data_IF_379385714279
#
_entry.id   IF_379385714279
#
_cell.length_a   1.000
_cell.length_b   1.000
_cell.length_c   1.000
_cell.angle_alpha   90.00
_cell.angle_beta   90.00
_cell.angle_gamma   90.00
#
_symmetry.space_group_name_H-M   'P 1'
#
loop_
_entity.id
_entity.type
_entity.pdbx_description
1 polymer ?
#
# COMPACT_ATOMS: atom_id res chain seq x y z
N UNK A 1 6.37 25.50 1.71
CA UNK A 1 5.55 23.92 2.48
C UNK A 1 6.49 22.99 1.12
N UNK A 2 6.62 21.73 1.83
CA UNK A 2 7.65 21.03 0.84
C UNK A 2 6.06 19.95 0.91
N UNK A 3 6.55 19.40 -0.32
CA UNK A 3 5.36 18.32 -0.86
C UNK A 3 6.03 17.45 -1.50
N UNK A 4 6.96 17.28 -0.99
CA UNK A 4 7.80 15.56 -1.61
C UNK A 4 7.27 14.89 -1.82
N UNK A 5 6.44 14.10 -0.96
CA UNK A 5 5.65 12.60 -1.21
C UNK A 5 4.68 13.35 -2.41
N UNK A 6 3.55 14.42 -2.35
CA UNK A 6 2.68 14.87 -2.99
C UNK A 6 3.45 14.58 -4.85
N UNK A 7 4.77 15.41 -5.04
CA UNK A 7 5.44 15.49 -6.36
C UNK A 7 5.45 14.22 -6.71
N UNK A 8 6.52 13.57 -5.85
CA UNK A 8 7.19 12.60 -5.74
C UNK A 8 5.90 11.46 -6.31
N UNK A 9 4.79 11.63 -5.71
CA UNK A 9 3.89 10.38 -5.95
C UNK A 9 3.45 10.68 -7.40
N UNK A 10 2.79 12.20 -7.71
CA UNK A 10 2.71 12.46 -9.69
C UNK A 10 3.30 12.01 -10.75
N UNK A 11 4.86 11.87 -10.06
CA UNK A 11 6.18 11.88 -10.64
C UNK A 11 5.72 9.99 -11.20
N UNK A 12 5.45 9.61 -9.99
CA UNK A 12 5.46 8.24 -10.25
C UNK A 12 4.36 7.13 -11.23
N UNK A 13 3.08 8.22 -10.59
CA UNK A 13 2.20 7.91 -11.34
C UNK A 13 2.59 8.15 -12.69
N UNK A 14 2.99 9.72 -13.38
CA UNK A 14 2.66 9.54 -14.46
C UNK A 14 3.98 8.43 -15.11
N UNK A 15 4.76 8.07 -14.72
CA UNK A 15 5.82 7.03 -15.24
C UNK A 15 4.65 5.92 -15.39
N UNK A 16 4.20 5.52 -14.64
CA UNK A 16 3.62 4.10 -14.52
C UNK A 16 2.44 4.06 -16.12
N UNK A 17 2.09 5.27 -16.27
CA UNK A 17 1.29 5.18 -17.44
C UNK A 17 1.93 5.27 -18.47
N UNK A 18 2.96 6.35 -18.87
CA UNK A 18 3.94 6.44 -19.58
C UNK A 18 5.04 5.70 -20.17
N UNK A 19 5.68 5.23 -18.89
CA UNK A 19 6.65 4.41 -19.27
C UNK A 19 6.60 3.59 -17.69
N UNK A 20 5.86 2.42 -17.86
CA UNK A 20 6.01 1.64 -16.96
C UNK A 20 6.73 1.44 -16.06
N UNK A 21 7.94 0.68 -16.73
CA UNK A 21 9.28 -0.52 -16.34
C UNK A 21 9.61 0.76 -15.52
N UNK A 22 10.01 2.19 -15.70
CA UNK A 22 10.46 3.06 -15.15
C UNK A 22 9.79 3.74 -13.79
N UNK A 23 8.27 4.03 -14.05
CA UNK A 23 7.78 4.21 -12.75
C UNK A 23 7.53 2.89 -12.12
N UNK A 24 7.79 1.84 -12.13
CA UNK A 24 7.64 0.87 -11.09
C UNK A 24 9.22 0.92 -10.70
N UNK A 25 10.01 0.79 -11.55
CA UNK A 25 11.76 0.99 -10.24
C UNK A 25 11.17 2.37 -9.79
N UNK A 26 10.84 3.63 -9.98
CA UNK A 26 10.83 4.47 -9.22
C UNK A 26 9.87 4.12 -8.19
N UNK A 27 8.85 3.85 -8.26
CA UNK A 27 8.00 3.32 -7.09
C UNK A 27 8.57 2.01 -6.01
N UNK A 28 9.38 0.93 -6.24
CA UNK A 28 9.82 0.23 -5.75
C UNK A 28 10.94 1.29 -4.79
N UNK A 29 11.77 2.35 -5.58
CA UNK A 29 13.12 2.56 -4.58
C UNK A 29 12.64 3.73 -3.87
N UNK A 30 10.95 4.59 -4.09
CA UNK A 30 10.84 4.98 -2.79
C UNK A 30 9.91 4.46 -1.63
N UNK A 31 9.40 3.39 -2.15
CA UNK A 31 8.40 3.10 -1.45
C UNK A 31 8.52 1.56 -0.54
N UNK A 32 9.53 1.01 -1.26
CA UNK A 32 10.09 -0.57 -0.58
C UNK A 32 9.78 -0.27 0.33
N UNK A 33 10.98 0.44 1.07
CA UNK A 33 11.56 0.13 2.66
C UNK A 33 10.68 0.82 3.40
N UNK A 34 9.84 2.05 2.97
CA UNK A 34 8.52 2.29 3.84
C UNK A 34 7.29 1.35 4.14
N UNK A 35 7.10 0.87 2.98
CA UNK A 35 6.10 -0.23 3.33
C UNK A 35 6.90 -1.35 4.31
N UNK A 36 7.97 -2.06 3.98
CA UNK A 36 8.22 -2.76 4.97
C UNK A 36 8.31 -2.42 6.27
N UNK A 37 8.60 -1.29 6.58
CA UNK A 37 9.21 -0.30 8.02
C UNK A 37 7.39 -0.85 8.26
N UNK A 38 6.00 -0.38 7.57
CA UNK A 38 5.18 -0.33 7.98
C UNK A 38 4.47 -1.28 8.31
N UNK A 39 4.97 -2.44 7.58
CA UNK A 39 4.27 -3.93 7.35
C UNK A 39 4.67 -4.42 8.78
N UNK A 40 6.19 -4.25 9.43
CA UNK A 40 6.84 -4.53 10.60
C UNK A 40 6.22 -4.23 11.80
N UNK A 41 5.42 -3.36 12.13
CA UNK A 41 4.76 -2.70 12.79
C UNK A 41 3.32 -3.61 13.26
N UNK A 42 3.30 -4.62 11.59
CA UNK A 42 2.03 -5.27 11.95
C UNK A 42 2.30 -7.00 12.40
N UNK A 43 2.99 -7.32 11.96
CA UNK A 43 3.93 -8.75 12.03
C UNK A 43 4.53 -8.69 13.17
N UNK A 44 5.46 -7.79 13.18
CA UNK A 44 6.90 -8.23 14.21
C UNK A 44 8.06 -8.81 13.64
N UNK A 45 7.74 -8.86 12.40
CA UNK A 45 8.76 -9.51 11.58
C UNK A 45 9.48 -8.69 10.55
N UNK A 46 10.67 -8.69 10.74
CA UNK A 46 10.61 -7.85 8.83
C UNK A 46 11.03 -8.90 8.49
N UNK A 47 11.67 -9.99 8.46
CA UNK A 47 11.76 -10.87 6.83
C UNK A 47 10.05 -11.17 6.52
N UNK A 48 9.10 -11.39 7.60
CA UNK A 48 7.47 -11.87 7.05
C UNK A 48 7.68 -10.78 6.30
N UNK A 49 7.55 -9.31 6.62
CA UNK A 49 6.70 -8.16 6.59
C UNK A 49 7.39 -7.93 4.70
N UNK A 50 8.52 -8.31 4.56
CA UNK A 50 9.66 -8.09 3.43
C UNK A 50 8.91 -8.91 2.25
N UNK A 51 8.51 -10.40 2.98
CA UNK A 51 7.69 -11.07 1.89
C UNK A 51 6.28 -10.36 1.62
N UNK A 52 5.66 -9.98 2.32
CA UNK A 52 4.61 -9.27 1.95
C UNK A 52 4.80 -8.33 0.90
N UNK A 53 5.60 -7.41 1.42
CA UNK A 53 5.42 -6.20 0.51
C UNK A 53 6.26 -6.57 -0.90
N UNK A 54 7.12 -7.44 -0.84
CA UNK A 54 7.47 -8.04 -2.35
C UNK A 54 6.26 -8.99 -3.31
N UNK A 55 5.51 -9.43 -1.76
CA UNK A 55 4.35 -10.24 -3.11
C UNK A 55 3.56 -9.26 -3.46
N UNK A 56 3.02 -8.04 -2.64
CA UNK A 56 2.25 -6.41 -3.27
C UNK A 56 3.06 -6.12 -4.85
N UNK A 57 4.09 -6.41 -4.60
CA UNK A 57 4.82 -5.60 -5.23
C UNK A 57 4.43 -6.10 -6.77
N UNK A 58 4.80 -7.63 -6.89
CA UNK A 58 4.62 -8.46 -7.88
C UNK A 58 3.35 -8.45 -8.30
N UNK A 59 2.54 -8.66 -7.73
CA UNK A 59 1.00 -8.60 -8.29
C UNK A 59 0.45 -6.91 -8.36
N UNK A 60 1.24 -5.91 -8.00
CA UNK A 60 1.20 -4.74 -8.58
C UNK A 60 1.13 -4.81 -10.13
N UNK A 61 2.54 -5.44 -9.98
CA UNK A 61 3.20 -5.07 -11.50
C UNK A 61 2.41 -6.08 -12.67
N UNK A 62 2.33 -7.23 -11.91
CA UNK A 62 1.88 -8.77 -13.06
C UNK A 62 -0.30 -8.53 -13.38
N UNK A 63 -0.55 -7.41 -12.72
CA UNK A 63 -1.91 -7.80 -12.82
C UNK A 63 -1.89 -6.34 -13.32
N UNK A 64 -1.21 -5.21 -13.41
CA UNK A 64 -1.11 -4.17 -13.76
C UNK A 64 -2.33 -3.08 -13.21
N UNK A 65 -2.32 -3.03 -11.80
CA UNK A 65 -3.66 -2.66 -11.26
C UNK A 65 -2.83 -0.94 -11.35
N UNK A 66 -1.77 -0.62 -11.44
CA UNK A 66 -1.19 1.11 -11.69
C UNK A 66 -2.03 1.22 -13.16
N UNK A 67 -3.22 0.45 -13.61
CA UNK A 67 -3.54 1.36 -14.86
C UNK A 67 -5.17 1.80 -14.22
N UNK A 68 -5.58 1.38 -12.71
CA UNK A 68 -7.02 1.39 -12.68
C UNK A 68 -6.69 2.15 -11.39
N UNK A 69 -5.61 3.19 -10.80
CA UNK A 69 -5.40 4.32 -9.57
C UNK A 69 -5.95 5.29 -9.94
N UNK A 70 -7.15 5.93 -9.46
CA UNK A 70 -6.79 7.23 -9.52
C UNK A 70 -7.40 7.71 -7.84
N UNK A 71 -7.10 9.04 -7.89
CA UNK A 71 -6.79 9.66 -6.05
C UNK A 71 -5.79 8.85 -5.34
N UNK A 72 -5.87 8.82 -3.75
CA UNK A 72 -4.55 8.92 -3.53
C UNK A 72 -3.83 7.65 -3.42
N UNK A 73 -2.74 8.05 -4.37
CA UNK A 73 -1.81 7.30 -4.35
C UNK A 73 -1.18 6.07 -3.28
N UNK A 74 -0.94 7.17 -2.21
CA UNK A 74 -0.07 6.78 -1.02
C UNK A 74 -0.87 5.62 0.21
N UNK A 75 -2.40 6.48 -0.18
CA UNK A 75 -3.40 5.68 0.68
C UNK A 75 -3.46 4.35 0.18
N UNK A 76 -3.31 4.09 -1.54
CA UNK A 76 -3.69 2.96 -2.21
C UNK A 76 -2.65 1.48 -1.72
N UNK A 77 -1.44 2.57 -1.69
CA UNK A 77 -0.13 1.32 -1.50
C UNK A 77 0.06 0.81 0.25
N UNK A 78 -0.59 2.21 0.90
CA UNK A 78 -0.65 1.46 2.28
C UNK A 78 -1.59 0.47 2.93
N UNK A 79 -3.02 0.59 2.13
CA UNK A 79 -4.12 -0.04 2.23
C UNK A 79 -3.64 -1.25 2.06
N UNK A 80 -3.27 -1.30 0.70
CA UNK A 80 -3.06 -2.88 -0.03
C UNK A 80 -2.06 -3.81 0.48
N UNK A 81 -1.14 -3.15 1.12
CA UNK A 81 0.44 -3.70 2.16
C UNK A 81 -0.45 -4.49 3.59
N UNK A 82 -1.46 -3.38 4.25
CA UNK A 82 -1.98 -3.51 5.25
C UNK A 82 -2.59 -4.76 5.32
N UNK A 83 -3.67 -4.55 4.17
CA UNK A 83 -4.65 -5.99 4.33
C UNK A 83 -4.23 -6.71 4.02
N UNK A 84 -3.20 -7.16 3.51
CA UNK A 84 -2.24 -8.34 3.01
C UNK A 84 -1.58 -8.39 4.00
N UNK A 85 -1.39 -7.43 4.78
CA UNK A 85 -0.45 -8.14 6.16
C UNK A 85 -1.29 -8.66 7.08
N UNK A 86 -2.75 -8.27 7.50
CA UNK A 86 -3.77 -8.77 7.86
C UNK A 86 -4.15 -10.49 7.07
N UNK A 87 -3.96 -10.16 5.86
CA UNK A 87 -4.61 -11.76 5.58
C UNK A 87 -3.80 -12.72 5.83
N UNK A 88 -2.11 -12.38 5.76
CA UNK A 88 -1.30 -13.58 5.79
C UNK A 88 -1.28 -13.68 7.35
N UNK A 89 -1.22 -12.96 8.43
CA UNK A 89 -1.89 -13.26 9.72
C UNK A 89 -2.54 -13.86 10.23
N UNK A 90 -3.66 -13.81 10.09
CA UNK A 90 -5.35 -15.00 10.07
C UNK A 90 -5.02 -16.01 9.62
N UNK A 91 -4.31 -16.32 7.91
CA UNK A 91 -3.84 -17.88 7.69
C UNK A 91 -3.05 -18.51 8.59
N UNK A 92 -2.19 -17.92 9.13
CA UNK A 92 -1.35 -18.52 10.11
C UNK A 92 -1.34 -18.58 11.85
N UNK A 93 -2.63 -17.82 11.26
CA UNK A 93 -3.32 -18.35 12.94
C UNK A 93 -2.78 -18.01 14.05
N UNK A 94 -2.06 -16.59 13.53
CA UNK A 94 -1.41 -15.83 15.15
C UNK A 94 -1.97 -14.95 15.57
N UNK A 95 -1.76 -14.65 16.66
CA UNK A 95 -2.56 -13.67 17.39
C UNK A 95 -2.44 -12.58 16.83
N UNK A 96 -3.68 -12.10 16.50
CA UNK A 96 -3.74 -10.42 15.56
C UNK A 96 -3.81 -9.67 16.99
N UNK A 97 -3.38 -8.78 17.04
CA UNK A 97 -3.94 -7.13 17.93
C UNK A 97 -5.16 -6.76 17.86
N UNK A 98 -5.59 -6.30 19.01
CA UNK A 98 -7.27 -6.40 18.54
C UNK A 98 -7.24 -5.09 18.11
N UNK A 99 -6.22 -4.38 18.23
CA UNK A 99 -6.32 -2.74 17.17
C UNK A 99 -6.14 -3.07 15.76
N UNK A 100 -6.03 -4.41 15.59
CA UNK A 100 -5.95 -4.50 14.36
C UNK A 100 -7.27 -5.34 13.54
N UNK A 101 -7.94 -6.14 14.17
CA UNK A 101 -9.16 -6.20 14.27
C UNK A 101 -10.41 -5.69 14.11
N UNK A 102 -9.89 -4.36 14.62
CA UNK A 102 -11.32 -3.31 14.96
C UNK A 102 -10.44 -2.50 13.69
N UNK A 103 -9.68 -2.21 13.25
CA UNK A 103 -9.34 -1.59 12.41
C UNK A 103 -8.45 -0.23 12.43
N UNK A 104 -8.06 -0.07 14.20
CA UNK A 104 -7.33 0.93 14.43
C UNK A 104 -5.68 0.63 14.23
N UNK A 105 -5.48 1.96 13.39
CA UNK A 105 -3.70 1.55 12.98
C UNK A 105 -3.44 1.35 13.79
N UNK A 106 -2.23 0.65 13.54
CA UNK A 106 -0.60 0.47 14.13
C UNK A 106 -0.12 2.07 13.88
N UNK A 107 0.85 2.15 14.64
CA UNK A 107 1.75 3.57 14.58
C UNK A 107 2.01 3.57 12.56
N UNK A 108 1.43 4.61 12.20
CA UNK A 108 1.27 4.94 10.87
C UNK A 108 2.63 6.07 10.38
N UNK A 109 3.39 6.13 9.48
CA UNK A 109 4.24 7.22 8.83
C UNK A 109 3.67 8.78 9.23
N UNK A 110 4.46 9.81 9.68
CA UNK A 110 3.66 11.01 10.06
C UNK A 110 2.82 11.08 8.63
N UNK A 111 3.42 11.30 7.40
CA UNK A 111 2.73 11.44 6.29
C UNK A 111 1.16 11.09 5.62
N UNK A 112 1.27 9.37 6.57
CA UNK A 112 0.10 8.90 6.35
C UNK A 112 -0.81 9.11 7.55
N UNK A 113 -0.54 9.91 8.36
CA UNK A 113 -1.22 10.26 9.27
C UNK A 113 -2.35 11.49 9.15
N UNK A 114 -1.22 12.27 8.42
CA UNK A 114 -2.26 13.49 8.02
C UNK A 114 -3.20 13.54 7.42
N UNK A 115 -3.25 12.04 6.53
CA UNK A 115 -4.20 11.93 5.45
C UNK A 115 -5.26 10.65 6.07
N UNK A 116 -4.88 10.50 7.72
CA UNK A 116 -5.89 9.49 8.27
C UNK A 116 -7.68 9.42 7.60
N UNK A 117 -7.82 10.31 7.85
CA UNK A 117 -9.39 10.46 7.53
C UNK A 117 -10.17 10.47 6.20
N UNK A 118 -9.20 10.77 5.45
CA UNK A 118 -9.22 10.33 3.74
C UNK A 118 -8.90 9.32 3.50
N UNK A 119 -7.85 8.71 3.82
CA UNK A 119 -7.70 7.08 4.19
C UNK A 119 -8.50 6.27 4.39
N UNK A 120 -9.40 6.62 5.61
CA UNK A 120 -10.57 5.83 5.48
C UNK A 120 -11.98 6.08 4.40
N UNK A 121 -11.98 6.95 4.29
CA UNK A 121 -12.78 7.65 3.53
C UNK A 121 -12.32 6.99 1.74
N UNK A 122 -11.74 6.76 1.43
CA UNK A 122 -10.77 6.72 0.23
C UNK A 122 -10.79 5.31 -0.12
N UNK A 123 -10.88 4.48 1.29
CA UNK A 123 -11.01 2.71 1.17
C UNK A 123 -11.51 2.56 0.69
N UNK A 124 -12.86 3.06 1.19
CA UNK A 124 -14.14 2.52 0.25
C UNK A 124 -14.15 2.37 -1.48
N UNK A 125 -13.67 3.79 -1.83
CA UNK A 125 -13.62 3.74 -2.96
C UNK A 125 -12.72 3.21 -3.57
N UNK A 126 -11.72 2.65 -2.92
CA UNK A 126 -10.55 2.15 -3.36
C UNK A 126 -11.30 0.53 -3.46
N UNK A 127 -11.80 -0.18 -2.62
CA UNK A 127 -12.37 -1.38 -3.09
C UNK A 127 -13.01 -1.17 -3.86
N UNK A 128 -14.06 -0.87 -4.01
CA UNK A 128 -15.01 -0.60 -5.14
C UNK A 128 -14.69 -0.32 -6.30
N UNK A 129 -13.19 0.36 -6.30
CA UNK A 129 -12.98 0.20 -8.14
C UNK A 129 -11.91 -0.78 -8.14
N UNK A 130 -11.71 -1.56 -7.25
CA UNK A 130 -10.92 -2.98 -7.29
C UNK A 130 -11.79 -4.31 -8.14
N UNK A 131 -12.93 -3.93 -7.16
CA UNK A 131 -13.66 -4.40 -7.61
C UNK A 131 -14.69 -4.67 -9.08
N UNK A 132 -14.16 -3.29 -9.53
CA UNK A 132 -14.82 -3.32 -10.78
C UNK A 132 -13.81 -3.60 -11.87
N UNK A 133 -12.51 -4.07 -11.31
CA UNK A 133 -11.54 -4.83 -12.25
C UNK A 133 -11.58 -6.09 -12.93
N UNK A 134 -11.14 -5.89 -14.09
CA UNK A 134 -11.24 -7.70 -14.53
C UNK A 134 -10.50 -8.66 -13.64
N UNK A 135 -11.02 -9.50 -13.45
CA UNK A 135 -10.29 -10.67 -12.54
C UNK A 135 -9.14 -11.65 -13.62
N UNK A 136 -8.28 -11.69 -13.34
CA UNK A 136 -7.31 -12.30 -13.79
C UNK A 136 -7.34 -13.47 -13.60
#
# INVERSE_FOLDING_TARGET
MKRYGADRDKEIQRLLQEMPEEGFRLLFDVYHMQLCVYVVQLTDSFQLAEDIVQDFFVAFWERKYYRAITGNFRSYLYTSVHNAALAVLKKKKKLVPMELLTGVPVEIPQEAVLEREELERQEKELMLKLEKLPKQ
#
